data_IF_065006272580
#
_entry.id   IF_065006272580
#
_cell.length_a   1.000
_cell.length_b   1.000
_cell.length_c   1.000
_cell.angle_alpha   90.00
_cell.angle_beta   90.00
_cell.angle_gamma   90.00
#
_symmetry.space_group_name_H-M   'P 1'
#
loop_
_entity.id
_entity.type
_entity.pdbx_description
1 polymer ?
#
# COMPACT_ATOMS: atom_id res chain seq x y z
N UNK A 1 9.84 22.00 -0.85
CA UNK A 1 8.44 21.43 -1.61
C UNK A 1 7.80 22.02 -0.35
N UNK A 2 6.56 23.23 -0.03
CA UNK A 2 5.94 23.51 0.70
C UNK A 2 5.83 22.32 1.33
N UNK A 3 5.74 22.03 3.05
CA UNK A 3 4.74 20.74 3.90
C UNK A 3 3.76 21.64 3.94
N UNK A 4 3.69 22.77 4.05
CA UNK A 4 2.30 23.08 4.95
C UNK A 4 1.45 23.56 3.89
N UNK A 5 1.49 22.79 2.87
CA UNK A 5 -0.03 22.81 1.93
C UNK A 5 -0.64 21.28 1.43
N UNK A 6 -0.04 20.39 2.38
CA UNK A 6 -0.52 18.76 1.71
C UNK A 6 -0.81 18.41 3.36
N UNK A 7 -1.37 17.78 3.91
CA UNK A 7 -1.55 16.28 4.70
C UNK A 7 -0.50 15.27 3.99
N UNK A 8 0.32 14.66 4.63
CA UNK A 8 0.88 13.62 4.71
C UNK A 8 0.84 12.18 5.81
N UNK A 9 0.40 10.95 5.72
CA UNK A 9 0.41 10.42 6.42
C UNK A 9 0.79 9.30 5.90
N UNK A 10 1.33 8.14 6.50
CA UNK A 10 1.81 7.04 6.16
C UNK A 10 1.50 5.88 7.30
N UNK A 11 1.48 4.24 6.26
CA UNK A 11 1.01 3.25 7.71
C UNK A 11 1.94 2.25 6.97
N UNK A 12 3.13 1.50 7.52
CA UNK A 12 3.97 0.97 7.81
C UNK A 12 3.27 -0.60 8.60
N UNK A 13 3.51 -1.51 7.50
CA UNK A 13 3.19 -2.90 7.87
C UNK A 13 4.43 -4.18 7.69
N UNK A 14 4.45 -4.83 8.85
CA UNK A 14 5.37 -5.91 8.33
C UNK A 14 4.12 -7.23 8.04
N UNK A 15 4.94 -7.44 6.78
CA UNK A 15 4.11 -8.74 5.94
C UNK A 15 4.64 -10.18 6.94
N UNK A 16 3.64 -10.70 7.04
CA UNK A 16 3.52 -12.00 7.66
C UNK A 16 4.46 -12.70 6.55
N UNK A 17 5.57 -13.69 7.22
CA UNK A 17 6.75 -14.29 7.31
C UNK A 17 6.53 -15.30 5.42
N UNK A 18 5.42 -15.96 5.45
CA UNK A 18 4.60 -16.59 4.46
C UNK A 18 4.26 -15.41 3.28
N UNK A 19 4.24 -14.48 3.48
CA UNK A 19 3.79 -13.60 2.26
C UNK A 19 4.94 -12.32 1.99
N UNK A 20 6.12 -12.67 2.20
CA UNK A 20 7.92 -12.23 2.06
C UNK A 20 8.20 -12.67 0.57
N UNK A 21 7.81 -13.61 0.48
CA UNK A 21 8.56 -14.43 -0.62
C UNK A 21 8.05 -14.49 -2.16
N UNK A 22 6.74 -13.67 -2.23
CA UNK A 22 5.94 -13.71 -3.19
C UNK A 22 5.87 -12.02 -3.58
N UNK A 23 6.56 -10.59 -3.40
CA UNK A 23 6.34 -9.30 -4.15
C UNK A 23 6.78 -9.55 -5.08
N UNK A 24 5.91 -9.68 -6.04
CA UNK A 24 6.87 -9.53 -7.59
C UNK A 24 7.14 -8.03 -8.00
N UNK A 25 8.24 -8.21 -9.18
CA UNK A 25 8.68 -6.69 -9.48
C UNK A 25 7.43 -5.70 -9.92
N UNK A 26 7.51 -4.48 -9.56
CA UNK A 26 6.65 -3.43 -9.47
C UNK A 26 5.09 -3.80 -8.82
N UNK A 27 5.61 -5.13 -8.23
CA UNK A 27 4.36 -4.85 -7.32
C UNK A 27 3.66 -3.45 -6.43
N UNK A 28 4.94 -2.42 -6.07
CA UNK A 28 4.27 -1.18 -5.89
C UNK A 28 3.38 -0.43 -6.41
N UNK A 29 2.99 -0.61 -8.12
CA UNK A 29 2.10 -0.14 -9.13
C UNK A 29 1.45 -0.84 -9.17
N UNK A 30 1.43 -2.18 -8.77
CA UNK A 30 0.37 -3.52 -9.59
C UNK A 30 -1.10 -3.32 -8.48
N UNK A 31 -0.59 -2.84 -7.39
CA UNK A 31 -1.72 -3.56 -5.85
C UNK A 31 -3.00 -2.58 -6.25
N UNK A 32 -2.62 -1.37 -6.81
CA UNK A 32 -3.41 -0.88 -7.17
C UNK A 32 -4.82 -1.18 -8.18
N UNK A 33 -4.59 -2.03 -8.98
CA UNK A 33 -5.41 -2.58 -9.68
C UNK A 33 -6.76 -3.08 -9.18
N UNK A 34 -7.44 -3.50 -9.73
CA UNK A 34 -8.68 -4.12 -8.97
C UNK A 34 -8.27 -5.83 -9.46
N UNK A 35 -8.85 -6.24 -8.25
CA UNK A 35 -8.47 -7.99 -8.26
C UNK A 35 -6.97 -8.40 -8.43
N UNK A 36 -5.76 -7.67 -8.14
CA UNK A 36 -4.72 -7.81 -8.00
C UNK A 36 -4.83 -8.88 -6.57
N UNK A 37 -3.58 -9.98 -6.43
CA UNK A 37 -3.81 -10.66 -5.20
C UNK A 37 -1.96 -10.73 -5.56
N UNK A 38 -1.41 -10.93 -4.28
CA UNK A 38 -0.41 -11.62 -3.78
C UNK A 38 0.12 -12.99 -3.65
N UNK A 39 -0.97 -13.39 -3.45
CA UNK A 39 -0.76 -14.58 -3.18
C UNK A 39 -2.64 -14.80 -2.94
N UNK A 40 -2.68 -16.74 -3.46
CA UNK A 40 -3.65 -17.38 -3.31
C UNK A 40 -4.22 -17.50 -2.47
N UNK A 41 -4.36 -17.56 -1.68
CA UNK A 41 -4.35 -18.26 0.36
C UNK A 41 -5.63 -16.63 0.06
N UNK A 42 -6.87 -17.46 0.25
CA UNK A 42 -7.88 -16.75 1.20
C UNK A 42 -7.98 -16.45 2.31
N UNK A 43 -8.01 -15.44 3.45
CA UNK A 43 -7.72 -15.55 4.95
C UNK A 43 -9.14 -15.66 4.82
N UNK A 44 -9.57 -16.41 5.22
CA UNK A 44 -11.16 -17.11 5.63
C UNK A 44 -11.44 -15.76 6.96
N UNK A 45 -11.02 -14.83 7.32
CA UNK A 45 -11.40 -13.81 8.43
C UNK A 45 -12.02 -12.78 8.00
N UNK A 46 -11.41 -12.62 6.34
CA UNK A 46 -12.42 -11.25 5.84
C UNK A 46 -13.53 -12.25 5.46
N UNK A 47 -14.42 -12.13 6.05
CA UNK A 47 -16.20 -13.09 5.33
C UNK A 47 -16.23 -11.34 4.33
N UNK A 48 -15.60 -10.96 3.52
CA UNK A 48 -16.28 -9.93 2.55
C UNK A 48 -16.03 -10.37 0.85
N UNK A 49 -17.01 -10.87 0.27
CA UNK A 49 -16.30 -11.33 -1.08
C UNK A 49 -16.18 -9.99 -2.67
N UNK A 50 -15.69 -8.92 -1.76
CA UNK A 50 -14.76 -7.27 -2.10
C UNK A 50 -13.47 -7.61 -2.60
N UNK A 51 -12.89 -8.97 -2.51
CA UNK A 51 -11.81 -9.36 -2.41
C UNK A 51 -10.77 -8.60 -3.73
N UNK A 52 -9.86 -7.68 -3.29
CA UNK A 52 -8.97 -7.07 -4.63
C UNK A 52 -9.28 -5.71 -4.77
N UNK A 53 -10.91 -4.90 -4.12
CA UNK A 53 -10.66 -3.52 -4.85
C UNK A 53 -10.62 -2.48 -3.82
N UNK A 54 -10.20 -2.85 -2.60
CA UNK A 54 -10.13 -1.94 -1.32
C UNK A 54 -9.17 -0.84 -1.96
N UNK A 55 -7.61 -1.24 -2.29
CA UNK A 55 -6.88 -0.12 -2.68
C UNK A 55 -6.99 0.46 -3.60
N UNK A 56 -7.38 -0.23 -4.81
CA UNK A 56 -8.16 0.26 -6.14
C UNK A 56 -9.02 1.47 -5.45
N UNK A 57 -10.01 1.56 -4.74
CA UNK A 57 -10.48 2.11 -4.38
C UNK A 57 -9.79 3.29 -3.57
N UNK A 58 -9.18 2.80 -2.84
CA UNK A 58 -7.89 4.10 -1.74
C UNK A 58 -7.42 4.79 -2.96
N UNK A 59 -6.36 4.52 -3.80
CA UNK A 59 -6.11 4.73 -4.82
C UNK A 59 -7.29 5.84 -5.61
N UNK A 60 -8.54 5.39 -5.99
CA UNK A 60 -9.43 6.62 -6.63
C UNK A 60 -9.29 7.46 -5.44
N UNK A 61 -10.07 7.45 -4.20
CA UNK A 61 -10.27 8.31 -3.28
C UNK A 61 -9.09 9.33 -3.15
N UNK A 62 -7.80 8.79 -2.65
CA UNK A 62 -7.11 9.73 -3.05
C UNK A 62 -6.86 10.94 -4.43
N UNK A 63 -6.86 10.19 -5.26
CA UNK A 63 -6.56 10.87 -6.84
C UNK A 63 -7.75 11.84 -6.66
N UNK A 64 -9.15 11.47 -6.28
CA UNK A 64 -10.24 12.52 -6.12
C UNK A 64 -10.10 13.78 -5.70
N UNK A 65 -8.82 13.79 -4.40
CA UNK A 65 -8.40 14.61 -3.81
C UNK A 65 -7.33 15.48 -4.73
N UNK A 66 -6.92 14.99 -5.38
CA UNK A 66 -5.90 15.92 -5.81
C UNK A 66 -4.46 15.31 -5.14
N UNK A 67 -5.01 14.00 -4.73
CA UNK A 67 -3.53 13.85 -3.75
C UNK A 67 -2.51 12.53 -4.57
N UNK A 68 -2.00 12.14 -3.83
CA UNK A 68 -0.73 10.74 -4.19
C UNK A 68 -1.35 9.72 -3.30
N UNK A 69 -0.46 8.59 -3.47
CA UNK A 69 -0.58 7.50 -3.27
C UNK A 69 0.63 6.59 -3.71
N UNK A 70 1.69 6.19 -2.75
CA UNK A 70 3.04 5.33 -3.37
C UNK A 70 3.06 4.19 -2.12
N UNK A 71 3.81 3.12 -2.28
CA UNK A 71 4.34 2.02 -2.19
C UNK A 71 5.39 1.68 -1.96
N UNK A 72 5.82 2.06 -1.17
CA UNK A 72 7.76 1.73 -0.52
C UNK A 72 8.34 0.74 0.30
N UNK A 73 9.17 -0.08 0.06
CA UNK A 73 9.65 -1.45 0.16
C UNK A 73 10.60 -0.60 0.86
N UNK A 74 10.53 -1.07 2.22
CA UNK A 74 11.69 -0.60 3.37
C UNK A 74 12.36 -1.66 3.52
N UNK A 75 13.70 -1.76 3.01
CA UNK A 75 14.78 -2.33 3.44
C UNK A 75 15.71 -2.32 4.47
N UNK A 76 15.57 -2.64 5.61
CA UNK A 76 16.63 -2.48 6.52
C UNK A 76 18.04 -3.03 6.10
N UNK A 77 19.37 -2.49 6.88
CA UNK A 77 20.31 -3.01 6.14
C UNK A 77 21.05 -4.05 7.09
N UNK A 78 19.96 -5.08 7.60
CA UNK A 78 20.82 -6.36 9.00
C UNK A 78 20.47 -7.08 8.09
N UNK A 79 20.93 -8.53 7.82
CA UNK A 79 21.13 -9.56 7.82
C UNK A 79 20.02 -10.52 8.06
N UNK A 80 18.81 -9.73 9.29
CA UNK A 80 17.99 -10.54 10.14
C UNK A 80 16.70 -10.01 9.51
N UNK A 81 16.97 -8.29 8.81
CA UNK A 81 16.07 -7.53 8.02
C UNK A 81 14.37 -7.90 7.97
N UNK A 82 13.54 -7.92 8.43
CA UNK A 82 12.04 -8.22 8.17
C UNK A 82 12.04 -7.32 6.89
N UNK A 83 11.41 -7.24 6.11
CA UNK A 83 11.05 -6.48 4.67
C UNK A 83 9.92 -5.95 5.19
N UNK A 84 9.69 -4.58 4.93
CA UNK A 84 8.54 -3.87 5.77
C UNK A 84 7.77 -2.93 4.33
N UNK A 85 6.75 -2.80 4.35
CA UNK A 85 5.90 -2.26 3.06
C UNK A 85 5.30 -0.82 3.61
N UNK A 86 5.43 -0.09 2.98
CA UNK A 86 5.16 1.57 4.08
C UNK A 86 4.17 2.02 2.37
N UNK A 87 2.82 2.68 3.23
CA UNK A 87 1.84 3.08 1.79
C UNK A 87 1.93 4.41 1.98
N UNK A 88 2.32 5.26 1.74
CA UNK A 88 2.30 7.23 1.79
C UNK A 88 1.06 7.46 1.00
N UNK A 89 0.44 8.49 2.15
CA UNK A 89 -0.63 9.03 1.09
C UNK A 89 -0.51 10.56 1.18
N UNK A 90 -0.39 11.30 0.52
CA UNK A 90 -0.30 12.96 0.25
C UNK A 90 -1.34 13.30 -0.32
N UNK A 91 -2.10 14.38 0.34
CA UNK A 91 -3.45 15.53 -0.09
C UNK A 91 -3.11 16.82 0.17
N UNK A 92 -3.74 17.39 -0.70
CA UNK A 92 -3.79 18.66 -0.63
C UNK A 92 -4.36 19.31 0.50
N UNK A 93 -4.35 20.42 0.82
CA UNK A 93 -4.65 21.09 2.53
C UNK A 93 -5.66 22.47 1.59
N UNK A 94 -6.67 22.73 1.62
CA UNK A 94 -7.41 23.72 1.54
C UNK A 94 -7.44 24.40 2.85
N UNK A 95 -6.99 25.67 2.16
CA UNK A 95 -6.81 26.80 3.58
C UNK A 95 -8.34 27.87 3.87
#
# INVERSE_FOLDING_TARGET
LNKDNYLEFSIINNPRKELQTNLYDNFETLIFNPFIRINNYIDEYYNSLDFGLGLTMVEKVVKSHKGKIKVTRLLESSENAEEKLMITVEIPTIR
#
